data_IF_441930631118
#
_entry.id   IF_441930631118
#
_cell.length_a   1.000
_cell.length_b   1.000
_cell.length_c   1.000
_cell.angle_alpha   90.00
_cell.angle_beta   90.00
_cell.angle_gamma   90.00
#
_symmetry.space_group_name_H-M   'P 1'
#
loop_
_entity.id
_entity.type
_entity.pdbx_description
1 polymer ?
#
# COMPACT_ATOMS: atom_id res chain seq x y z
N UNK A 1 -0.97 -18.80 19.11
CA UNK A 1 0.00 -17.91 19.44
C UNK A 1 -0.76 -16.70 19.90
N UNK A 2 -0.33 -15.92 21.01
CA UNK A 2 -1.00 -14.42 22.09
C UNK A 2 -0.85 -13.70 20.10
N UNK A 3 -0.18 -13.63 19.45
CA UNK A 3 0.34 -12.69 18.72
C UNK A 3 -1.21 -12.45 17.44
N UNK A 4 -1.17 -13.83 16.86
CA UNK A 4 -2.77 -13.90 16.07
C UNK A 4 -4.11 -13.24 16.43
N UNK A 5 -4.18 -14.08 17.97
CA UNK A 5 -5.19 -13.44 18.93
C UNK A 5 -5.27 -11.81 18.87
N UNK A 6 -4.39 -11.10 19.15
CA UNK A 6 -4.09 -9.45 18.80
C UNK A 6 -4.40 -8.96 17.60
N UNK A 7 -3.79 -9.76 16.55
CA UNK A 7 -3.93 -9.40 15.26
C UNK A 7 -5.50 -9.54 15.02
N UNK A 8 -6.28 -10.27 15.06
CA UNK A 8 -7.61 -10.48 14.76
C UNK A 8 -8.68 -9.50 15.69
N UNK A 9 -8.27 -9.26 17.21
CA UNK A 9 -8.87 -8.17 17.77
C UNK A 9 -8.91 -6.91 17.08
N UNK A 10 -7.79 -6.37 16.24
CA UNK A 10 -6.93 -5.54 15.77
C UNK A 10 -7.97 -4.98 14.41
N UNK A 11 -8.40 -6.41 13.40
CA UNK A 11 -8.60 -6.25 12.24
C UNK A 11 -10.56 -6.38 12.66
N UNK A 12 -10.80 -7.09 13.86
CA UNK A 12 -12.22 -7.41 14.21
C UNK A 12 -12.43 -5.33 14.60
N UNK A 13 -11.87 -4.89 15.54
CA UNK A 13 -11.97 -3.59 15.57
C UNK A 13 -11.78 -2.40 14.83
N UNK A 14 -10.72 -2.46 13.34
CA UNK A 14 -11.44 -1.63 12.27
C UNK A 14 -12.29 -2.59 11.45
N UNK A 15 -12.78 -3.52 11.60
CA UNK A 15 -14.44 -3.82 10.77
C UNK A 15 -15.16 -2.97 11.39
N UNK A 16 -15.33 -3.23 12.63
CA UNK A 16 -15.92 -2.19 13.61
C UNK A 16 -16.45 -0.45 13.10
N UNK A 17 -14.77 -0.08 12.99
CA UNK A 17 -15.21 1.25 12.25
C UNK A 17 -15.63 1.21 10.75
N UNK A 18 -15.22 0.34 10.03
CA UNK A 18 -15.79 0.28 8.97
C UNK A 18 -17.61 0.48 8.63
N UNK A 19 -18.05 -0.63 9.31
CA UNK A 19 -19.39 -0.59 9.76
C UNK A 19 -19.71 0.43 10.02
N UNK A 20 -19.88 1.36 10.96
CA UNK A 20 -20.10 2.31 12.04
C UNK A 20 -19.84 3.69 10.69
N UNK A 21 -18.70 3.81 9.77
CA UNK A 21 -18.34 4.81 8.87
C UNK A 21 -17.96 4.41 7.36
N UNK A 22 -18.41 3.76 6.43
CA UNK A 22 -18.04 3.01 5.59
C UNK A 22 -16.94 3.72 4.42
N UNK A 23 -17.54 5.12 4.76
CA UNK A 23 -17.02 6.34 4.10
C UNK A 23 -15.64 6.79 4.28
N UNK A 24 -15.04 6.74 6.01
CA UNK A 24 -14.32 7.13 5.99
C UNK A 24 -12.57 6.30 6.17
N UNK A 25 -11.66 6.55 5.13
CA UNK A 25 -10.87 5.90 5.66
C UNK A 25 -9.72 5.09 6.51
N UNK A 26 -9.90 6.01 8.01
CA UNK A 26 -9.08 5.10 8.98
C UNK A 26 -9.61 3.99 9.16
N UNK A 27 -10.73 3.54 8.86
CA UNK A 27 -11.10 1.72 9.43
C UNK A 27 -10.44 0.86 8.53
N UNK A 28 -10.09 1.14 7.16
CA UNK A 28 -9.21 0.64 5.86
C UNK A 28 -7.95 0.54 6.13
N UNK A 29 -7.52 1.78 6.43
CA UNK A 29 -6.33 1.83 6.97
C UNK A 29 -5.61 1.28 7.79
N UNK A 30 -6.61 1.34 9.20
CA UNK A 30 -5.66 0.53 10.33
C UNK A 30 -6.12 -1.10 10.10
N UNK A 31 -6.57 -1.10 9.48
CA UNK A 31 -7.47 -2.79 8.62
C UNK A 31 -5.75 -3.42 8.11
N UNK A 32 -5.38 -2.44 6.89
CA UNK A 32 -4.55 -2.94 6.16
C UNK A 32 -3.01 -2.89 7.06
N UNK A 33 -2.95 -2.18 8.11
CA UNK A 33 -1.70 -2.01 8.90
C UNK A 33 -1.85 -2.92 9.58
N UNK A 34 -2.83 -3.56 10.55
CA UNK A 34 -2.82 -4.42 10.87
C UNK A 34 -2.62 -5.74 10.38
N UNK A 35 -2.95 -6.12 9.27
CA UNK A 35 -2.79 -7.59 7.98
C UNK A 35 -0.84 -7.25 7.87
N UNK A 36 -0.55 -6.07 7.87
CA UNK A 36 1.02 -5.90 7.29
C UNK A 36 1.93 -6.41 8.22
N UNK A 37 1.26 -6.36 9.36
CA UNK A 37 2.00 -6.75 10.87
C UNK A 37 1.92 -8.33 10.54
N UNK A 38 1.18 -8.88 10.18
CA UNK A 38 1.30 -10.44 10.06
C UNK A 38 2.35 -10.40 8.48
N UNK A 39 2.05 -10.14 7.84
CA UNK A 39 3.30 -10.30 6.56
C UNK A 39 4.47 -9.92 7.31
N UNK A 40 4.80 -9.17 7.89
CA UNK A 40 6.43 -8.59 8.37
C UNK A 40 6.80 -9.65 8.93
N UNK A 41 5.81 -10.14 9.98
CA UNK A 41 6.00 -11.11 11.42
C UNK A 41 6.31 -12.99 10.42
N UNK A 42 5.52 -12.74 9.26
CA UNK A 42 6.18 -14.35 8.05
C UNK A 42 7.14 -13.94 7.18
N UNK A 43 7.71 -13.26 6.75
CA UNK A 43 8.27 -12.28 5.48
C UNK A 43 10.05 -12.45 6.75
N UNK A 44 10.03 -12.10 8.11
CA UNK A 44 11.32 -12.46 8.75
C UNK A 44 12.09 -13.98 8.48
N UNK A 45 11.16 -15.17 8.56
CA UNK A 45 10.86 -16.75 8.03
C UNK A 45 12.10 -16.84 6.20
N UNK A 46 11.24 -15.88 5.42
CA UNK A 46 11.13 -16.51 3.87
C UNK A 46 11.77 -15.74 3.30
N UNK A 47 11.74 -14.09 3.60
CA UNK A 47 12.42 -13.01 2.90
C UNK A 47 10.99 -12.23 2.02
N UNK A 48 10.14 -13.46 1.68
CA UNK A 48 8.51 -12.72 1.35
C UNK A 48 7.53 -11.75 1.54
N UNK A 49 6.68 -11.30 0.85
CA UNK A 49 6.04 -10.68 1.80
C UNK A 49 4.27 -11.65 1.47
N UNK A 50 4.01 -12.12 1.88
CA UNK A 50 2.81 -13.38 2.18
C UNK A 50 2.16 -12.81 1.10
N UNK A 51 1.67 -11.90 1.52
CA UNK A 51 0.23 -10.55 0.95
C UNK A 51 -0.99 -10.38 1.86
N UNK A 52 -1.20 -11.07 2.76
CA UNK A 52 -1.93 -10.83 3.77
C UNK A 52 -3.05 -9.85 3.54
N UNK A 53 -1.84 -8.51 3.74
CA UNK A 53 -2.48 -7.15 3.99
C UNK A 53 -2.70 -6.35 2.24
N UNK A 54 -2.56 -7.17 1.25
CA UNK A 54 -2.11 -6.49 -0.47
C UNK A 54 -4.10 -6.25 -0.49
N UNK A 55 -5.02 -7.12 -0.47
CA UNK A 55 -6.18 -6.56 -0.79
C UNK A 55 -6.86 -4.99 -0.01
N UNK A 56 -6.23 -4.94 1.55
CA UNK A 56 -6.78 -4.01 2.49
C UNK A 56 -5.86 -2.85 2.42
N UNK A 57 -4.67 -2.94 2.03
CA UNK A 57 -4.04 -1.91 1.43
C UNK A 57 -4.15 -0.95 -0.22
N UNK A 58 -4.99 -2.00 -1.21
CA UNK A 58 -5.69 -1.59 -2.04
C UNK A 58 -6.96 -0.79 -1.76
N UNK A 59 -7.98 -1.15 -0.70
CA UNK A 59 -9.04 -0.94 -0.15
C UNK A 59 -9.08 0.57 0.10
N UNK A 60 -7.52 0.48 1.02
CA UNK A 60 -7.71 1.46 1.94
C UNK A 60 -6.41 2.71 1.29
N UNK A 61 -6.13 2.64 0.29
CA UNK A 61 -5.50 3.56 -0.96
C UNK A 61 -6.89 4.19 -1.43
N UNK A 62 -7.94 3.60 -2.14
CA UNK A 62 -9.05 4.17 -2.66
C UNK A 62 -9.60 4.86 -1.84
N UNK A 63 -9.68 4.61 -0.52
CA UNK A 63 -10.79 5.31 0.40
C UNK A 63 -9.90 6.56 0.35
N UNK A 64 -8.74 6.85 0.64
CA UNK A 64 -7.42 7.84 0.92
C UNK A 64 -7.88 8.33 0.30
N UNK A 65 -7.54 8.25 -1.37
CA UNK A 65 -7.16 9.16 -2.69
C UNK A 65 -8.52 9.41 -2.67
N UNK A 66 -9.61 9.41 -2.76
CA UNK A 66 -10.97 10.17 -2.81
C UNK A 66 -11.23 10.81 -1.59
N UNK A 67 -10.64 10.89 -0.51
CA UNK A 67 -10.35 11.91 0.53
C UNK A 67 -9.39 12.98 0.93
N UNK A 68 -8.48 12.91 -0.30
CA UNK A 68 -7.34 13.43 -0.15
C UNK A 68 -7.19 14.82 -1.02
N UNK A 69 -7.94 15.58 -1.02
CA UNK A 69 -8.31 17.06 -1.31
C UNK A 69 -7.45 17.82 -1.29
N UNK A 70 -6.67 17.61 0.43
CA UNK A 70 -5.45 18.92 0.18
C UNK A 70 -4.46 18.08 0.73
N UNK A 71 -4.05 17.08 -0.33
CA UNK A 71 -2.78 16.04 -0.05
C UNK A 71 -2.33 15.39 1.31
N UNK A 72 -2.98 16.32 2.28
CA UNK A 72 -2.53 15.54 4.07
C UNK A 72 -2.52 14.07 3.93
N UNK A 73 -2.90 13.20 3.07
CA UNK A 73 -3.05 11.52 2.94
C UNK A 73 -1.90 11.30 2.52
N UNK A 74 -1.46 11.77 1.30
CA UNK A 74 -0.03 11.64 0.39
C UNK A 74 0.36 10.58 1.32
N UNK A 75 1.54 10.70 2.67
CA UNK A 75 2.16 9.93 3.11
C UNK A 75 1.53 8.22 3.56
N UNK A 76 0.06 8.23 3.86
CA UNK A 76 -0.25 7.30 3.90
C UNK A 76 -0.34 6.35 2.71
N UNK A 77 -1.05 7.25 1.81
CA UNK A 77 -1.08 6.83 0.43
C UNK A 77 0.45 5.99 -0.32
N UNK A 78 1.16 6.83 -0.28
CA UNK A 78 2.95 6.32 -0.25
C UNK A 78 2.99 4.86 0.87
N UNK A 79 2.46 5.02 1.87
CA UNK A 79 2.86 3.88 2.39
C UNK A 79 2.31 2.38 2.08
N UNK A 80 1.13 2.55 1.75
CA UNK A 80 0.24 1.51 1.30
C UNK A 80 1.03 1.40 -0.87
N UNK A 81 1.54 2.17 -1.10
CA UNK A 81 1.88 2.06 -2.51
C UNK A 81 3.43 1.15 -2.21
N UNK A 82 4.43 1.92 -1.57
CA UNK A 82 5.77 1.20 -0.77
C UNK A 82 5.35 -0.29 -0.16
N UNK A 83 4.31 -0.94 0.80
CA UNK A 83 3.52 -2.04 0.77
C UNK A 83 3.55 -2.81 -0.60
N UNK A 84 2.58 -2.08 -1.47
CA UNK A 84 2.47 -3.11 -2.80
C UNK A 84 3.70 -3.50 -3.85
N UNK A 85 4.71 -2.28 -3.77
CA UNK A 85 5.63 -2.30 -4.36
C UNK A 85 6.21 -3.29 -4.11
N UNK A 86 6.53 -3.59 -2.60
CA UNK A 86 6.83 -4.52 -1.72
C UNK A 86 6.56 -5.99 -2.21
N UNK A 87 5.29 -6.17 -1.93
CA UNK A 87 4.98 -7.33 -2.85
C UNK A 87 5.15 -7.99 -3.67
N UNK A 88 4.71 -7.03 -4.73
CA UNK A 88 5.14 -7.51 -6.31
C UNK A 88 6.26 -7.59 -6.91
N UNK A 89 7.54 -6.78 -5.75
CA UNK A 89 8.66 -7.44 -5.99
C UNK A 89 8.91 -8.53 -5.30
N UNK A 90 8.68 -9.44 -4.08
CA UNK A 90 8.74 -10.40 -3.73
C UNK A 90 7.83 -11.56 -4.79
N UNK A 91 6.96 -11.08 -5.46
CA UNK A 91 6.49 -11.85 -6.49
C UNK A 91 6.80 -11.92 -8.03
N UNK A 92 7.89 -11.09 -8.15
CA UNK A 92 8.36 -10.98 -9.57
C UNK A 92 7.64 -10.10 -9.85
N UNK A 93 6.40 -10.21 -9.89
CA UNK A 93 4.97 -9.00 -11.25
C UNK A 93 5.87 -7.36 -11.13
N UNK A 94 6.81 -7.66 -12.24
CA UNK A 94 7.66 -6.28 -12.84
C UNK A 94 6.56 -5.31 -12.97
N UNK A 95 5.93 -5.53 -13.77
CA UNK A 95 4.58 -4.65 -14.36
C UNK A 95 4.00 -3.82 -13.33
N UNK A 96 3.33 -4.73 -12.33
CA UNK A 96 2.56 -4.19 -11.25
C UNK A 96 3.65 -3.28 -10.07
N UNK A 97 4.35 -3.47 -10.20
CA UNK A 97 6.12 -2.89 -9.24
C UNK A 97 6.29 -1.70 -10.47
N UNK A 98 6.36 -1.57 -11.27
CA UNK A 98 6.29 -0.56 -11.84
C UNK A 98 5.01 0.82 -11.99
N UNK A 99 3.97 0.11 -11.98
CA UNK A 99 2.93 0.92 -12.11
C UNK A 99 2.40 1.57 -10.31
N UNK A 100 2.62 0.58 -9.36
CA UNK A 100 3.29 1.43 -7.82
C UNK A 100 4.25 2.50 -7.52
N UNK A 101 5.27 2.32 -8.23
CA UNK A 101 6.19 3.16 -8.13
C UNK A 101 6.00 4.52 -8.70
N UNK A 102 5.44 4.59 -9.96
CA UNK A 102 4.98 5.48 -10.58
C UNK A 102 4.22 6.63 -10.05
N UNK A 103 2.81 5.59 -9.42
CA UNK A 103 2.04 5.89 -8.66
C UNK A 103 2.52 7.00 -7.09
N UNK A 104 3.64 6.76 -6.77
CA UNK A 104 4.60 7.19 -5.75
C UNK A 104 5.26 8.50 -6.29
N UNK A 105 5.27 8.80 -7.42
CA UNK A 105 5.91 9.71 -7.99
C UNK A 105 5.16 10.59 -8.82
N UNK A 106 3.99 10.32 -8.81
CA UNK A 106 3.24 10.73 -9.06
C UNK A 106 2.52 12.15 -7.59
N UNK A 107 2.36 11.56 -6.70
CA UNK A 107 1.89 12.16 -5.33
C UNK A 107 3.45 12.78 -4.66
N UNK A 108 4.83 12.14 -5.05
CA UNK A 108 5.72 12.57 -4.24
C UNK A 108 7.10 12.52 -5.14
N UNK A 109 7.32 13.69 -6.34
CA UNK A 109 8.31 13.54 -7.44
C UNK A 109 9.67 13.24 -7.02
N UNK A 110 9.79 13.21 -5.69
CA UNK A 110 11.43 13.40 -5.22
C UNK A 110 11.50 12.02 -4.61
N UNK A 111 10.71 10.81 -4.37
CA UNK A 111 10.57 10.01 -3.67
C UNK A 111 11.99 9.32 -4.16
N UNK A 112 12.58 8.95 -3.27
CA UNK A 112 14.16 8.45 -3.52
C UNK A 112 13.51 6.55 -3.64
N UNK A 113 12.94 6.30 -3.23
CA UNK A 113 12.80 4.56 -3.07
C UNK A 113 12.31 4.37 -4.47
N UNK A 114 10.86 5.22 -4.80
CA UNK A 114 10.25 4.54 -6.09
C UNK A 114 11.62 4.95 -7.15
N UNK A 115 12.28 5.88 -6.99
CA UNK A 115 12.92 6.11 -7.94
C UNK A 115 14.12 5.53 -8.35
N UNK A 116 14.32 4.77 -7.22
CA UNK A 116 15.64 4.03 -7.14
C UNK A 116 15.03 2.59 -7.45
N UNK A 117 13.70 2.35 -7.43
CA UNK A 117 13.23 0.75 -8.05
C UNK A 117 12.83 0.89 -9.50
N UNK A 118 12.29 2.50 -9.97
CA UNK A 118 12.59 2.62 -11.26
C UNK A 118 13.62 1.94 -12.01
N UNK A 119 14.65 3.14 -11.41
CA UNK A 119 16.12 2.54 -11.83
C UNK A 119 16.78 1.15 -12.04
N UNK A 120 16.64 0.42 -10.99
CA UNK A 120 16.44 -1.32 -11.20
C UNK A 120 16.29 -1.73 -12.39
N UNK A 121 14.68 -1.18 -12.52
CA UNK A 121 13.94 -2.04 -13.85
C UNK A 121 14.07 -1.29 -15.20
N UNK A 122 14.83 -0.38 -14.80
CA UNK A 122 15.28 0.33 -16.81
C UNK A 122 13.97 1.03 -17.01
N UNK A 123 12.73 1.35 -15.89
CA UNK A 123 11.48 1.65 -15.60
C UNK A 123 11.32 3.42 -16.35
N UNK A 124 10.88 4.28 -16.95
CA UNK A 124 10.54 5.31 -17.26
C UNK A 124 10.07 5.83 -16.08
N UNK A 125 10.67 6.80 -15.14
CA UNK A 125 10.58 7.56 -14.08
C UNK A 125 9.10 8.39 -13.80
N UNK A 126 8.72 8.74 -15.33
CA UNK A 126 7.67 9.69 -15.29
C UNK A 126 6.25 8.62 -15.72
N UNK A 127 5.31 8.70 -15.39
CA UNK A 127 4.21 8.30 -15.59
C UNK A 127 3.75 9.14 -17.21
N UNK A 128 3.85 8.58 -18.26
CA UNK A 128 3.42 9.03 -19.24
C UNK A 128 2.02 9.85 -19.44
N UNK A 129 1.81 10.68 -19.17
CA UNK A 129 0.33 12.22 -19.27
C UNK A 129 0.18 11.52 -20.65
N UNK A 130 -1.24 10.78 -20.24
CA UNK A 130 -1.74 10.50 -21.64
C UNK A 130 -2.06 11.52 -22.32
N UNK A 131 -1.17 12.26 -23.63
CA UNK A 131 -2.13 13.42 -24.37
C UNK A 131 -3.19 13.37 -24.68
N UNK A 132 -4.38 14.24 -24.27
CA UNK A 132 -5.57 14.44 -24.43
C UNK A 132 -5.76 14.47 -25.78
N UNK A 133 -6.22 13.51 -26.68
CA UNK A 133 -6.91 13.76 -28.21
C UNK A 133 -8.01 14.91 -27.80
#
# INVERSE_FOLDING_TARGET
>A
NSFMSYINKGIEANNKIIQRAPDLYLGYYGKARVNALVDDYERAGNGKVPGIAKASFEEAIEKMLAQNGDQKLNNNIIEGYNYLSAYYISNGDVKSTIDVNQKILLINPNDERATYVLQKLNAPKTATATPKK
#
